data_IF_121134903970
#
_entry.id   IF_121134903970
#
_cell.length_a   1.000
_cell.length_b   1.000
_cell.length_c   1.000
_cell.angle_alpha   90.00
_cell.angle_beta   90.00
_cell.angle_gamma   90.00
#
_symmetry.space_group_name_H-M   'P 1'
#
loop_
_entity.id
_entity.type
_entity.pdbx_description
1 polymer ?
#
# COMPACT_ATOMS: atom_id res chain seq x y z
N UNK A 1 22.79 -1.73 -35.01
CA UNK A 1 23.49 -2.65 -34.09
C UNK A 1 23.10 -3.48 -32.78
N UNK A 2 22.35 -4.08 -33.05
CA UNK A 2 21.55 -4.94 -31.66
C UNK A 2 22.18 -4.63 -30.35
N UNK A 3 21.26 -4.30 -29.71
CA UNK A 3 22.18 -3.91 -28.13
C UNK A 3 22.60 -5.13 -27.70
N UNK A 4 24.13 -5.55 -26.98
CA UNK A 4 24.69 -6.35 -26.43
C UNK A 4 23.76 -6.96 -25.35
N UNK A 5 23.73 -8.20 -25.20
CA UNK A 5 22.90 -9.56 -24.41
C UNK A 5 22.69 -8.76 -22.99
N UNK A 6 23.66 -8.73 -22.98
CA UNK A 6 23.91 -7.77 -20.88
C UNK A 6 22.64 -6.70 -21.02
N UNK A 7 22.49 -6.27 -21.76
CA UNK A 7 21.61 -4.85 -22.01
C UNK A 7 19.94 -5.48 -21.93
N UNK A 8 19.75 -6.47 -22.85
CA UNK A 8 18.25 -6.76 -22.62
C UNK A 8 17.45 -7.31 -22.03
N UNK A 9 18.47 -8.17 -20.37
CA UNK A 9 18.18 -8.41 -19.85
C UNK A 9 17.29 -7.83 -18.29
N UNK A 10 18.27 -6.16 -18.76
CA UNK A 10 17.85 -5.52 -18.03
C UNK A 10 16.30 -4.48 -18.09
N UNK A 11 15.68 -4.96 -19.20
CA UNK A 11 14.82 -4.55 -19.22
C UNK A 11 13.43 -5.78 -18.61
N UNK A 12 13.86 -6.91 -18.71
CA UNK A 12 13.29 -8.08 -18.42
C UNK A 12 12.41 -8.38 -16.45
N UNK A 13 13.63 -7.77 -16.25
CA UNK A 13 13.69 -8.01 -14.42
C UNK A 13 13.29 -6.39 -13.74
N UNK A 14 12.29 -6.90 -12.17
CA UNK A 14 12.45 -5.71 -12.10
C UNK A 14 13.25 -5.66 -10.71
N UNK A 15 14.03 -4.47 -10.80
CA UNK A 15 15.02 -4.12 -9.86
C UNK A 15 15.24 -2.65 -9.32
N UNK A 16 15.85 -2.94 -8.03
CA UNK A 16 15.61 -1.94 -7.27
C UNK A 16 17.24 -0.66 -7.36
N UNK A 17 16.95 0.05 -7.11
CA UNK A 17 18.12 1.27 -8.04
C UNK A 17 18.26 1.98 -7.28
N UNK A 18 19.85 1.69 -6.37
CA UNK A 18 20.36 2.21 -5.42
C UNK A 18 21.17 3.24 -5.72
N UNK A 19 21.60 3.93 -6.48
CA UNK A 19 22.27 5.13 -7.38
C UNK A 19 21.38 5.58 -8.67
N UNK A 20 21.84 6.86 -9.29
CA UNK A 20 21.41 7.43 -10.63
C UNK A 20 22.13 6.45 -11.67
N UNK A 21 23.60 5.84 -11.26
CA UNK A 21 24.71 5.15 -12.47
C UNK A 21 23.92 4.01 -12.43
N UNK A 22 22.71 3.12 -11.88
CA UNK A 22 21.64 1.90 -12.16
C UNK A 22 20.98 2.33 -12.74
N UNK A 23 20.65 3.22 -13.18
CA UNK A 23 19.49 3.64 -13.50
C UNK A 23 19.56 2.87 -15.06
N UNK A 24 18.76 2.94 -16.36
CA UNK A 24 18.12 2.59 -17.55
C UNK A 24 18.98 3.59 -18.12
N UNK A 25 19.40 3.61 -18.97
CA UNK A 25 20.25 4.97 -20.13
C UNK A 25 19.08 5.48 -20.34
N UNK A 26 17.77 5.00 -20.68
CA UNK A 26 17.07 5.66 -21.22
C UNK A 26 16.22 6.39 -20.35
N UNK A 27 16.21 6.41 -19.29
CA UNK A 27 15.50 7.17 -17.87
C UNK A 27 16.39 8.29 -17.18
N UNK A 28 17.52 7.88 -17.99
CA UNK A 28 18.52 9.55 -17.00
C UNK A 28 18.47 10.70 -17.30
N UNK A 29 17.42 10.85 -18.72
CA UNK A 29 17.17 11.81 -18.88
C UNK A 29 15.63 12.55 -17.70
N UNK A 30 15.38 11.65 -17.17
CA UNK A 30 14.18 12.16 -16.36
C UNK A 30 14.92 12.53 -14.62
N UNK A 31 15.58 12.04 -14.35
CA UNK A 31 16.37 11.92 -12.97
C UNK A 31 17.34 12.50 -12.88
N UNK A 32 17.07 14.23 -12.02
CA UNK A 32 18.43 14.38 -12.09
C UNK A 32 19.25 13.62 -10.84
N UNK A 33 20.47 13.37 -10.89
CA UNK A 33 21.65 12.79 -10.35
C UNK A 33 21.82 13.14 -9.12
N UNK A 34 21.83 14.85 -8.85
CA UNK A 34 22.07 15.23 -7.35
C UNK A 34 20.69 14.59 -6.20
N UNK A 35 19.56 15.01 -6.38
CA UNK A 35 18.63 14.10 -5.30
C UNK A 35 18.22 13.13 -5.36
N UNK A 36 18.41 12.10 -5.87
CA UNK A 36 18.20 10.94 -5.96
C UNK A 36 18.37 9.84 -4.77
N UNK A 37 17.98 9.69 -4.28
CA UNK A 37 17.38 8.15 -2.93
C UNK A 37 17.31 7.24 -3.04
N UNK A 38 16.24 6.72 -4.10
CA UNK A 38 16.06 5.43 -4.42
C UNK A 38 14.89 5.67 -6.23
N UNK A 39 15.28 4.02 -6.36
CA UNK A 39 14.41 3.90 -7.48
C UNK A 39 14.34 2.48 -7.95
N UNK A 40 13.22 1.98 -8.43
CA UNK A 40 12.01 0.89 -8.23
C UNK A 40 12.08 0.48 -10.22
N UNK A 41 12.83 -0.21 -10.89
CA UNK A 41 12.70 -0.02 -12.36
C UNK A 41 11.73 -1.60 -12.52
N UNK A 42 10.72 -1.12 -13.30
CA UNK A 42 9.08 -2.24 -13.15
C UNK A 42 9.48 -2.44 -15.00
N UNK A 43 9.76 -3.67 -14.99
CA UNK A 43 9.67 -4.02 -16.76
C UNK A 43 8.61 -3.98 -17.81
N UNK A 44 8.04 -3.99 -18.38
CA UNK A 44 7.00 -3.91 -19.51
C UNK A 44 7.00 -5.17 -19.54
N UNK A 45 5.26 -5.34 -19.81
CA UNK A 45 4.85 -6.77 -20.36
C UNK A 45 5.49 -7.19 -21.51
N UNK A 46 5.57 -8.09 -22.16
CA UNK A 46 5.55 -8.57 -23.76
C UNK A 46 4.97 -8.17 -24.54
N UNK A 47 5.23 -7.91 -25.48
CA UNK A 47 4.59 -7.01 -26.75
C UNK A 47 3.40 -7.95 -26.85
N UNK A 48 2.15 -7.89 -27.40
CA UNK A 48 1.34 -8.79 -28.10
C UNK A 48 2.26 -9.09 -29.22
N UNK A 49 1.06 -10.06 -30.09
CA UNK A 49 1.24 -10.30 -31.38
C UNK A 49 1.42 -9.28 -32.27
N UNK A 50 0.76 -8.12 -32.25
CA UNK A 50 0.70 -6.99 -32.83
C UNK A 50 1.63 -5.68 -32.50
N UNK A 51 3.25 -6.56 -31.58
CA UNK A 51 4.05 -5.50 -30.60
C UNK A 51 3.86 -4.40 -29.86
N UNK A 52 2.29 -4.47 -29.38
CA UNK A 52 1.77 -3.56 -28.39
C UNK A 52 2.11 -3.97 -26.92
N UNK A 53 2.58 -3.49 -26.27
CA UNK A 53 2.49 -3.44 -24.30
C UNK A 53 1.39 -3.13 -24.18
N UNK A 54 0.32 -3.37 -23.31
CA UNK A 54 -0.27 -3.12 -22.07
C UNK A 54 0.18 -2.18 -21.14
N UNK A 55 2.06 -2.41 -20.59
CA UNK A 55 2.26 -1.52 -19.59
C UNK A 55 3.96 -1.76 -19.81
N UNK A 56 4.17 -0.49 -20.01
CA UNK A 56 5.57 0.23 -20.81
C UNK A 56 6.87 -0.15 -19.79
N UNK A 57 7.74 -0.47 -19.97
CA UNK A 57 8.40 -0.26 -19.23
C UNK A 57 8.63 1.09 -18.02
N UNK A 58 8.74 1.17 -16.48
CA UNK A 58 8.61 2.52 -16.26
C UNK A 58 9.93 2.35 -14.85
N UNK A 59 10.03 3.51 -14.44
CA UNK A 59 11.27 3.65 -13.28
C UNK A 59 9.87 4.77 -12.58
N UNK A 60 10.28 4.66 -10.86
CA UNK A 60 9.73 5.03 -10.08
C UNK A 60 10.80 5.14 -9.13
N UNK A 61 10.91 6.59 -8.84
CA UNK A 61 12.28 6.78 -8.43
C UNK A 61 11.77 8.12 -7.16
N UNK A 62 12.46 8.39 -6.42
CA UNK A 62 12.78 9.23 -4.82
C UNK A 62 13.78 10.35 -5.57
N UNK A 63 13.19 11.12 -5.19
CA UNK A 63 14.23 12.75 -5.47
C UNK A 63 13.71 13.67 -4.95
N UNK A 64 14.65 14.10 -3.99
CA UNK A 64 14.25 14.96 -3.23
C UNK A 64 13.03 14.89 -2.00
N UNK A 65 11.81 15.63 -2.19
CA UNK A 65 10.81 15.23 -1.65
C UNK A 65 9.45 14.80 -2.91
N UNK A 66 9.68 14.88 -4.04
CA UNK A 66 9.36 13.59 -4.77
C UNK A 66 8.85 12.49 -5.19
N UNK A 67 7.89 11.72 -5.55
CA UNK A 67 7.60 10.52 -6.42
C UNK A 67 7.84 10.72 -7.84
N UNK A 68 8.69 10.55 -8.78
CA UNK A 68 8.71 10.91 -9.92
C UNK A 68 8.47 9.18 -10.57
N UNK A 69 7.65 9.26 -11.56
CA UNK A 69 7.53 7.92 -12.67
C UNK A 69 7.59 8.27 -13.80
N UNK A 70 8.30 7.97 -13.99
CA UNK A 70 9.13 8.07 -15.90
C UNK A 70 8.95 6.90 -16.33
N UNK A 71 8.44 6.72 -17.77
CA UNK A 71 7.83 5.75 -18.34
C UNK A 71 8.56 5.70 -19.60
N UNK A 72 9.18 5.10 -20.09
CA UNK A 72 9.69 4.33 -21.24
C UNK A 72 9.66 5.58 -22.44
N UNK A 73 10.53 6.53 -23.16
CA UNK A 73 10.81 7.16 -23.77
C UNK A 73 9.70 6.76 -25.05
N UNK A 74 9.52 5.77 -25.78
CA UNK A 74 8.91 5.02 -26.73
C UNK A 74 7.04 5.19 -26.69
N UNK A 75 7.06 5.37 -25.15
CA UNK A 75 5.49 5.32 -24.86
C UNK A 75 5.00 6.70 -24.91
N UNK A 76 5.97 7.73 -25.24
CA UNK A 76 5.56 9.42 -25.54
C UNK A 76 4.89 9.95 -24.26
N UNK A 77 4.81 9.31 -22.99
CA UNK A 77 4.06 9.84 -21.66
C UNK A 77 4.95 10.71 -20.88
N UNK A 78 5.01 12.04 -20.76
CA UNK A 78 5.86 12.75 -19.40
C UNK A 78 5.68 12.48 -18.49
N UNK A 79 7.07 12.65 -17.97
CA UNK A 79 7.81 12.20 -16.87
C UNK A 79 6.04 12.63 -15.63
N UNK A 80 5.99 11.96 -14.88
CA UNK A 80 4.76 12.53 -13.92
C UNK A 80 5.62 12.49 -12.02
N UNK A 81 5.35 14.01 -11.57
CA UNK A 81 6.44 14.13 -10.15
C UNK A 81 4.93 14.61 -9.74
N UNK A 82 4.96 13.95 -8.47
CA UNK A 82 4.14 13.63 -7.33
C UNK A 82 5.03 13.87 -6.07
N UNK A 83 4.76 15.38 -5.59
CA UNK A 83 4.84 15.94 -4.37
C UNK A 83 4.73 14.52 -2.74
N UNK A 84 5.64 14.24 -2.02
CA UNK A 84 5.27 13.08 -1.38
C UNK A 84 4.08 13.96 -0.18
N UNK A 85 3.85 14.99 -0.25
CA UNK A 85 2.89 16.11 0.64
C UNK A 85 1.27 15.63 0.07
N UNK A 86 1.60 15.56 -0.92
CA UNK A 86 0.01 15.12 -1.95
C UNK A 86 -0.19 13.70 -2.02
N UNK A 87 0.55 12.79 -1.61
CA UNK A 87 0.44 11.15 -1.46
C UNK A 87 -0.56 11.03 -0.40
N UNK A 88 -1.79 10.66 -0.89
CA UNK A 88 -2.58 10.48 0.68
C UNK A 88 -2.54 9.23 0.85
N UNK A 89 -2.12 8.18 0.33
CA UNK A 89 -2.09 6.77 0.78
C UNK A 89 -0.96 5.64 -0.36
N UNK A 90 -1.14 4.86 0.34
CA UNK A 90 -0.42 3.88 -0.73
C UNK A 90 -0.93 2.41 -0.26
N UNK A 91 -0.77 1.31 -1.50
CA UNK A 91 -1.89 0.07 -2.16
C UNK A 91 -0.54 -0.96 -1.97
N UNK A 92 -0.15 -1.97 -1.34
CA UNK A 92 0.72 -2.89 -2.27
C UNK A 92 -0.54 -3.91 -1.89
N UNK A 93 0.06 -4.88 -3.00
CA UNK A 93 -0.35 -6.06 -2.82
C UNK A 93 -0.31 -7.33 -3.07
N UNK A 94 -0.37 -8.21 -3.50
CA UNK A 94 0.21 -9.59 -3.50
C UNK A 94 -0.85 -10.95 -3.82
N UNK A 95 -0.87 -11.49 -5.31
CA UNK A 95 -1.72 -12.72 -4.56
C UNK A 95 -1.07 -13.48 -6.15
N UNK A 96 -0.65 -14.85 -5.34
CA UNK A 96 0.03 -15.75 -5.96
C UNK A 96 1.31 -14.31 -6.90
N UNK A 97 1.56 -14.97 -7.93
CA UNK A 97 2.73 -14.72 -8.68
C UNK A 97 2.37 -12.66 -8.78
N UNK A 98 1.18 -12.51 -9.53
CA UNK A 98 0.51 -10.88 -9.29
C UNK A 98 0.83 -10.28 -8.08
N UNK A 99 1.47 -9.07 -7.85
CA UNK A 99 2.00 -7.89 -7.39
C UNK A 99 1.23 -6.66 -7.69
N UNK A 100 1.09 -5.74 -7.13
CA UNK A 100 1.17 -4.21 -7.29
C UNK A 100 1.29 -3.29 -6.09
N UNK A 101 1.42 -2.26 -6.69
CA UNK A 101 1.86 -1.12 -6.04
C UNK A 101 0.82 0.25 -6.54
N UNK A 102 0.08 0.89 -5.86
CA UNK A 102 -0.78 1.76 -6.31
C UNK A 102 -0.57 3.18 -5.23
N UNK A 103 -0.44 3.99 -6.09
CA UNK A 103 -0.06 5.50 -5.52
C UNK A 103 -1.52 6.15 -5.40
N UNK A 104 -1.92 6.59 -4.20
CA UNK A 104 -3.17 7.37 -4.71
C UNK A 104 -2.66 9.49 -3.89
N UNK A 105 -2.65 10.04 -4.61
CA UNK A 105 -2.73 11.45 -4.38
C UNK A 105 -3.56 12.12 -4.38
N UNK A 106 -3.63 13.88 -4.41
CA UNK A 106 -4.59 14.57 -4.55
C UNK A 106 -5.42 14.05 -5.84
N UNK A 107 -4.81 14.33 -6.73
CA UNK A 107 -5.34 14.48 -7.81
C UNK A 107 -4.45 13.45 -8.39
N UNK A 108 -3.89 12.32 -8.13
CA UNK A 108 -3.13 11.51 -9.01
C UNK A 108 -3.79 9.73 -8.57
N UNK A 109 -4.02 9.44 -9.09
CA UNK A 109 -4.43 7.37 -8.78
C UNK A 109 -3.71 7.02 -10.16
N UNK A 110 -2.35 6.00 -9.64
CA UNK A 110 -1.98 4.86 -10.98
C UNK A 110 -2.03 3.54 -9.75
N UNK A 111 -1.74 2.63 -10.89
CA UNK A 111 -1.44 1.38 -10.57
C UNK A 111 -0.22 0.67 -11.60
N UNK A 112 0.39 0.37 -10.48
CA UNK A 112 1.80 -0.36 -11.16
C UNK A 112 1.72 -2.20 -10.89
N UNK A 113 1.32 -2.92 -11.67
CA UNK A 113 1.41 -4.20 -11.86
C UNK A 113 3.18 -4.80 -11.77
N UNK A 114 3.28 -5.92 -11.22
CA UNK A 114 4.86 -6.35 -10.88
C UNK A 114 4.79 -8.04 -10.94
N UNK A 115 5.94 -9.10 -10.97
CA UNK A 115 5.68 -10.48 -10.70
C UNK A 115 6.56 -10.06 -9.38
N UNK A 116 5.57 -11.12 -8.20
CA UNK A 116 6.08 -11.26 -6.68
C UNK A 116 7.21 -11.78 -6.70
N UNK A 117 7.99 -12.72 -7.45
CA UNK A 117 9.68 -13.43 -7.79
C UNK A 117 10.65 -11.76 -7.38
N UNK A 118 9.86 -10.59 -7.60
CA UNK A 118 10.55 -9.39 -7.64
C UNK A 118 10.08 -8.55 -6.00
N UNK A 119 9.82 -8.96 -4.98
CA UNK A 119 8.80 -8.11 -3.94
C UNK A 119 10.04 -7.94 -3.49
N UNK A 120 11.10 -8.38 -3.24
CA UNK A 120 12.43 -8.11 -2.44
C UNK A 120 12.87 -6.45 -3.22
N UNK A 121 12.54 -6.25 -4.29
CA UNK A 121 13.19 -4.72 -4.84
C UNK A 121 12.11 -4.26 -4.46
N UNK A 122 10.77 -4.44 -4.33
CA UNK A 122 9.39 -3.24 -4.28
C UNK A 122 9.40 -3.10 -3.06
N UNK A 123 9.98 -4.11 -2.08
CA UNK A 123 9.41 -3.36 -0.65
C UNK A 123 11.24 -2.68 0.03
N UNK A 124 12.03 -3.10 -0.54
CA UNK A 124 13.56 -2.07 -0.31
C UNK A 124 12.79 -0.62 -0.73
N UNK A 125 12.28 -0.55 -2.20
CA UNK A 125 11.73 0.95 -2.37
C UNK A 125 10.72 1.42 -1.65
N UNK A 126 9.47 0.47 -1.26
CA UNK A 126 8.82 0.87 -0.10
C UNK A 126 9.33 1.43 1.32
N UNK A 127 10.12 0.69 1.75
CA UNK A 127 11.41 1.05 2.72
C UNK A 127 11.72 2.36 2.84
N UNK A 128 12.47 2.95 1.49
CA UNK A 128 13.20 4.12 1.97
C UNK A 128 11.92 5.08 1.00
N UNK A 129 10.91 5.01 0.31
CA UNK A 129 9.56 5.63 0.46
C UNK A 129 9.24 5.84 1.38
N UNK A 130 8.74 5.24 1.93
CA UNK A 130 8.21 5.24 3.70
C UNK A 130 9.43 6.15 4.66
N UNK A 131 10.34 5.79 5.12
CA UNK A 131 11.30 6.79 5.74
C UNK A 131 11.11 8.02 5.34
N UNK A 132 10.96 8.27 3.88
CA UNK A 132 10.91 9.64 3.74
C UNK A 132 9.58 10.76 3.48
N UNK A 133 8.61 9.71 3.47
CA UNK A 133 7.49 10.02 3.55
C UNK A 133 6.21 10.31 4.64
N UNK A 134 6.90 9.40 5.58
CA UNK A 134 6.12 8.97 7.08
C UNK A 134 7.57 10.14 8.22
N UNK A 135 6.77 11.07 8.07
CA UNK A 135 7.96 11.91 9.18
C UNK A 135 7.71 11.52 10.68
N UNK A 136 8.83 12.36 11.06
CA UNK A 136 8.52 12.11 12.77
C UNK A 136 7.75 12.63 13.44
N UNK A 137 7.20 13.63 12.83
CA UNK A 137 6.48 14.60 13.56
C UNK A 137 4.69 13.43 13.58
N UNK A 138 4.94 12.98 12.65
CA UNK A 138 3.56 12.12 12.25
C UNK A 138 3.11 11.29 13.89
N UNK A 139 3.66 11.25 15.23
CA UNK A 139 4.06 10.57 15.77
C UNK A 139 2.84 10.71 16.82
N UNK A 140 1.97 9.46 16.86
CA UNK A 140 0.71 9.26 17.59
C UNK A 140 1.53 8.54 18.84
N UNK A 141 1.21 9.26 19.90
CA UNK A 141 2.30 8.62 21.43
C UNK A 141 1.73 7.76 22.08
N UNK A 142 0.41 7.91 22.48
CA UNK A 142 -0.16 7.61 23.34
C UNK A 142 -1.34 6.45 23.43
N UNK A 143 -1.03 5.26 22.36
CA UNK A 143 -2.14 4.37 22.20
C UNK A 143 -1.13 3.16 22.99
N UNK A 144 -1.67 1.91 23.57
CA UNK A 144 -1.58 0.89 24.13
C UNK A 144 -0.78 0.35 23.04
N UNK A 145 0.45 -0.35 23.77
CA UNK A 145 0.82 -1.66 22.35
C UNK A 145 0.31 -2.47 22.24
N UNK A 146 -0.12 -2.78 20.94
CA UNK A 146 -0.44 -4.26 20.34
C UNK A 146 0.65 -5.29 19.63
N UNK A 147 0.21 -6.69 21.02
CA UNK A 147 1.31 -7.47 20.37
C UNK A 147 0.79 -8.19 19.24
N UNK A 148 1.57 -8.07 18.10
CA UNK A 148 1.32 -9.24 17.67
C UNK A 148 1.56 -10.33 17.27
N UNK A 149 2.15 -11.11 18.54
CA UNK A 149 1.72 -12.87 18.60
C UNK A 149 0.34 -12.81 19.29
N UNK A 150 -0.15 -11.80 19.63
CA UNK A 150 -1.11 -12.47 20.04
C UNK A 150 -2.13 -12.39 18.51
N UNK A 151 -1.81 -12.20 17.43
CA UNK A 151 -2.46 -12.58 16.32
C UNK A 151 -2.72 -13.86 16.16
N UNK A 152 -3.66 -14.58 16.06
CA UNK A 152 -3.27 -16.32 16.06
C UNK A 152 -3.80 -16.90 14.63
N UNK A 153 -3.47 -15.95 13.46
CA UNK A 153 -3.56 -16.33 11.89
C UNK A 153 -2.15 -15.72 11.62
N UNK A 154 -1.42 -16.61 11.66
CA UNK A 154 0.09 -16.51 10.90
C UNK A 154 0.53 -15.82 9.87
N UNK A 155 -0.60 -15.90 8.61
CA UNK A 155 -0.46 -14.56 7.29
C UNK A 155 -0.60 -13.39 8.03
N UNK A 156 -0.93 -13.01 8.50
CA UNK A 156 -1.56 -11.51 9.09
C UNK A 156 -0.38 -11.42 10.02
N UNK A 157 0.33 -12.23 10.96
CA UNK A 157 1.63 -12.00 11.55
C UNK A 157 2.25 -11.64 10.51
N UNK A 158 3.05 -12.64 9.46
CA UNK A 158 3.72 -12.65 8.84
C UNK A 158 3.60 -11.15 8.13
N UNK A 159 2.62 -10.51 7.08
CA UNK A 159 2.03 -9.82 6.97
C UNK A 159 2.53 -8.71 7.08
N UNK A 160 1.78 -8.95 8.62
CA UNK A 160 2.25 -7.39 9.39
C UNK A 160 3.72 -7.14 9.78
N UNK A 161 4.49 -7.95 9.79
CA UNK A 161 5.90 -7.79 9.89
C UNK A 161 6.89 -7.09 8.93
N UNK A 162 6.23 -7.81 7.64
CA UNK A 162 6.81 -7.23 6.72
C UNK A 162 6.32 -5.95 6.15
N UNK A 163 5.74 -5.24 6.82
CA UNK A 163 4.88 -3.84 6.34
C UNK A 163 5.67 -3.40 7.19
N UNK A 164 6.28 -3.42 8.82
CA UNK A 164 6.43 -2.65 9.92
C UNK A 164 7.84 -2.35 9.46
N UNK A 165 8.28 -1.17 9.91
CA UNK A 165 9.55 -0.81 9.64
C UNK A 165 10.34 -0.81 10.98
N UNK A 166 11.90 -1.62 10.97
CA UNK A 166 12.80 -2.15 11.96
C UNK A 166 12.40 -0.99 13.05
N UNK A 167 12.09 0.19 13.38
CA UNK A 167 11.72 0.95 14.13
C UNK A 167 10.43 1.13 14.88
N UNK A 168 9.23 0.59 14.03
CA UNK A 168 7.87 0.40 14.22
C UNK A 168 6.92 -0.24 14.80
N UNK A 169 6.56 0.41 16.41
CA UNK A 169 5.59 -0.66 16.90
C UNK A 169 4.47 -0.56 16.82
N UNK A 170 3.59 -1.37 17.02
CA UNK A 170 1.94 -1.69 16.65
C UNK A 170 1.39 -0.77 17.97
N UNK A 171 0.37 -0.08 17.85
CA UNK A 171 0.33 0.13 18.95
C UNK A 171 -1.38 0.00 19.19
N UNK A 172 -2.34 0.13 18.46
CA UNK A 172 -3.51 -0.71 18.49
C UNK A 172 -3.72 -1.33 17.39
N UNK A 173 -4.75 -2.37 17.44
CA UNK A 173 -4.75 -2.87 16.42
C UNK A 173 -6.74 -3.71 16.96
N UNK A 174 -7.30 -3.92 15.31
CA UNK A 174 -8.43 -4.43 15.49
C UNK A 174 -8.05 -5.96 14.63
N UNK A 175 -7.83 -6.60 14.65
CA UNK A 175 -7.93 -8.45 13.85
C UNK A 175 -9.58 -8.49 13.67
N UNK A 176 -10.01 -9.15 12.63
CA UNK A 176 -11.44 -9.60 12.26
C UNK A 176 -10.84 -10.61 11.50
N UNK A 177 -11.23 -12.21 12.55
CA UNK A 177 -10.98 -13.56 11.63
C UNK A 177 -12.02 -13.72 9.97
N UNK A 178 -11.45 -14.51 9.36
CA UNK A 178 -12.35 -14.85 8.06
C UNK A 178 -13.22 -15.85 8.86
N UNK A 179 -14.80 -15.65 8.33
CA UNK A 179 -16.08 -15.93 8.84
C UNK A 179 -16.58 -17.38 7.34
N UNK A 180 -17.02 -18.83 7.64
CA UNK A 180 -17.58 -18.87 6.30
C UNK A 180 -19.44 -18.49 6.55
N UNK A 181 -19.23 -17.74 5.22
CA UNK A 181 -21.10 -17.79 5.46
C UNK A 181 -21.77 -18.61 4.55
N UNK A 182 -22.70 -20.17 4.78
CA UNK A 182 -23.09 -20.52 4.03
C UNK A 182 -24.37 -20.10 3.63
N UNK A 183 -24.80 -19.60 2.32
CA UNK A 183 -25.46 -19.33 1.49
C UNK A 183 -26.39 -20.54 1.16
N UNK A 184 -27.58 -21.01 1.92
CA UNK A 184 -28.00 -21.68 1.52
C UNK A 184 -29.18 -21.70 0.22
N UNK A 185 -29.27 -22.14 -0.98
CA UNK A 185 -30.39 -21.88 -1.90
C UNK A 185 -31.18 -22.90 -2.59
N UNK A 186 -32.26 -22.95 -2.72
CA UNK A 186 -32.90 -24.25 -3.07
C UNK A 186 -32.10 -25.26 -3.83
N UNK A 187 -31.08 -24.81 -5.06
CA UNK A 187 -30.53 -25.54 -5.51
C UNK A 187 -28.99 -25.98 -5.77
N UNK A 188 -28.51 -24.90 -4.46
CA UNK A 188 -27.14 -25.33 -4.89
C UNK A 188 -26.69 -24.65 -2.85
N UNK A 189 -25.50 -25.09 -2.30
CA UNK A 189 -25.00 -24.58 -1.11
C UNK A 189 -23.85 -24.33 -1.49
N UNK A 190 -24.02 -22.51 -1.51
CA UNK A 190 -22.74 -21.55 -1.78
C UNK A 190 -21.91 -21.20 -0.17
N UNK A 191 -20.77 -21.69 -0.31
CA UNK A 191 -19.89 -21.14 0.74
C UNK A 191 -18.91 -20.09 0.31
N UNK A 192 -19.46 -19.07 0.90
CA UNK A 192 -18.96 -17.86 1.20
C UNK A 192 -17.89 -17.41 2.33
N UNK A 193 -16.75 -16.89 1.97
CA UNK A 193 -15.56 -16.82 2.69
C UNK A 193 -15.96 -15.38 2.96
N UNK A 194 -15.90 -14.82 4.27
CA UNK A 194 -15.91 -13.32 4.48
C UNK A 194 -14.33 -12.69 4.38
N UNK A 195 -13.65 -12.04 3.88
CA UNK A 195 -12.37 -11.64 4.42
C UNK A 195 -11.80 -11.28 5.55
N UNK A 196 -10.52 -11.72 5.97
CA UNK A 196 -10.15 -11.33 7.16
C UNK A 196 -9.53 -9.84 6.65
N UNK A 197 -9.53 -8.88 7.90
CA UNK A 197 -8.77 -7.87 7.80
C UNK A 197 -8.45 -7.52 9.22
N UNK A 198 -7.28 -6.87 9.41
CA UNK A 198 -6.39 -6.46 10.16
C UNK A 198 -6.36 -4.55 10.68
N UNK A 199 -6.63 -4.03 11.03
CA UNK A 199 -6.27 -2.50 11.37
C UNK A 199 -5.81 -2.39 12.65
N UNK A 200 -4.25 -1.89 12.14
CA UNK A 200 -3.26 -1.47 13.19
C UNK A 200 -2.66 0.46 13.07
N UNK A 201 -2.91 0.21 13.96
CA UNK A 201 -2.10 2.24 14.52
C UNK A 201 -0.63 1.93 14.42
N UNK A 202 0.07 2.61 14.24
CA UNK A 202 1.58 2.60 14.65
C UNK A 202 1.70 4.02 15.07
N UNK A 203 3.25 4.68 15.74
CA UNK A 203 3.46 5.96 15.98
C UNK A 203 3.14 7.02 14.71
N UNK A 204 2.93 6.31 13.44
CA UNK A 204 3.57 7.01 12.13
C UNK A 204 2.49 6.83 11.37
N UNK A 205 1.50 5.83 11.32
CA UNK A 205 0.59 5.52 10.62
C UNK A 205 -0.53 4.74 10.84
N UNK A 206 -1.48 4.58 10.17
CA UNK A 206 -2.75 3.36 9.80
C UNK A 206 -2.34 2.83 8.88
N UNK A 207 -2.08 1.61 9.35
CA UNK A 207 -2.15 0.42 8.18
C UNK A 207 -3.28 -0.18 8.13
N UNK A 208 -4.38 -0.82 7.31
CA UNK A 208 -5.27 -1.74 6.60
C UNK A 208 -4.64 -3.24 6.15
N UNK A 209 -4.27 -4.15 6.72
CA UNK A 209 -4.06 -5.25 6.25
C UNK A 209 -5.73 -6.01 5.63
N UNK A 210 -5.87 -6.88 4.91
CA UNK A 210 -7.31 -7.40 3.86
C UNK A 210 -6.32 -8.41 3.10
N UNK A 211 -7.15 -9.51 3.08
CA UNK A 211 -7.23 -10.39 2.08
C UNK A 211 -8.47 -10.61 0.91
N UNK A 212 -8.96 -9.23 1.30
CA UNK A 212 -10.30 -9.01 -0.02
C UNK A 212 -9.59 -8.75 -0.98
N UNK A 213 -9.83 -9.27 -2.23
CA UNK A 213 -9.92 -9.44 -3.80
C UNK A 213 -11.47 -9.30 -4.19
N UNK A 214 -11.36 -8.26 -5.24
CA UNK A 214 -12.41 -8.31 -6.27
C UNK A 214 -12.74 -9.38 -6.82
N UNK A 215 -13.03 -10.33 -6.26
CA UNK A 215 -14.07 -10.77 -7.30
C UNK A 215 -12.98 -12.45 -6.92
N UNK A 216 -12.01 -12.83 -6.65
CA UNK A 216 -11.22 -13.88 -6.02
C UNK A 216 -11.57 -14.55 -4.40
N UNK A 217 -11.87 -15.46 -4.11
CA UNK A 217 -11.80 -15.54 -2.22
C UNK A 217 -10.05 -15.78 -2.57
N UNK A 218 -9.34 -14.64 -2.33
CA UNK A 218 -8.39 -14.88 -2.04
C UNK A 218 -7.65 -14.90 -0.90
N UNK A 219 -7.40 -16.51 -0.49
CA UNK A 219 -7.13 -17.10 0.37
C UNK A 219 -5.24 -17.05 0.38
N UNK A 220 -4.60 -16.68 -0.90
CA UNK A 220 -3.37 -17.03 -1.18
C UNK A 220 -3.06 -15.09 -1.38
N UNK A 221 -3.40 -14.41 -0.73
CA UNK A 221 -3.35 -12.90 -0.88
C UNK A 221 -3.12 -12.23 -0.13
N UNK A 222 -2.68 -10.59 0.15
CA UNK A 222 -3.12 -10.17 1.10
C UNK A 222 -2.66 -8.46 -0.18
N UNK A 223 -3.30 -7.66 0.83
CA UNK A 223 -3.36 -6.26 0.48
C UNK A 223 -3.11 -5.42 1.79
N UNK A 224 -2.08 -4.25 1.60
CA UNK A 224 -2.12 -3.73 2.64
C UNK A 224 -1.64 -2.83 2.11
N UNK A 225 -2.78 -1.21 2.69
CA UNK A 225 -3.50 -0.17 2.93
C UNK A 225 -2.95 1.16 4.09
N UNK A 226 -1.48 1.63 3.20
CA UNK A 226 -1.07 2.55 4.75
C UNK A 226 -1.06 4.10 4.15
N UNK A 227 -1.81 4.86 5.68
CA UNK A 227 -1.68 6.42 5.49
C UNK A 227 -1.11 6.91 6.85
N UNK A 228 -0.19 8.01 6.73
CA UNK A 228 0.28 8.84 7.61
C UNK A 228 -0.92 9.30 8.56
N UNK A 229 -0.87 9.56 9.56
CA UNK A 229 -1.94 10.21 10.67
C UNK A 229 -2.50 11.42 9.93
N UNK A 230 -1.42 12.44 9.65
CA UNK A 230 -1.34 13.87 9.03
C UNK A 230 -2.46 13.52 7.55
N UNK A 231 -2.92 12.40 7.27
CA UNK A 231 -3.32 12.27 5.97
C UNK A 231 -4.83 11.83 6.29
N UNK A 232 -5.51 11.36 7.83
CA UNK A 232 -6.33 10.71 8.06
C UNK A 232 -7.06 12.16 8.62
N UNK A 233 -8.50 12.54 8.09
CA UNK A 233 -8.76 13.38 8.45
C UNK A 233 -10.47 12.82 10.25
N UNK A 234 -10.51 11.52 9.80
CA UNK A 234 -11.47 10.87 11.06
C UNK A 234 -11.39 9.51 10.81
N UNK A 235 -12.25 8.94 11.75
CA UNK A 235 -13.00 7.30 11.59
C UNK A 235 -14.34 7.83 11.82
N UNK A 236 -14.91 7.16 11.28
CA UNK A 236 -16.40 7.44 11.17
C UNK A 236 -17.11 5.88 11.73
N UNK A 237 -17.99 5.92 12.24
CA UNK A 237 -19.08 4.59 12.50
C UNK A 237 -19.88 4.59 11.25
N UNK A 238 -20.07 4.09 10.68
CA UNK A 238 -21.30 3.80 9.40
C UNK A 238 -22.19 2.53 10.16
N UNK A 239 -23.47 2.50 9.78
CA UNK A 239 -24.45 1.70 10.32
C UNK A 239 -25.59 2.06 8.99
N UNK A 240 -25.63 0.91 7.86
CA UNK A 240 -26.99 0.39 6.66
C UNK A 240 -27.55 -0.51 7.24
N UNK A 241 -28.44 -0.90 7.73
CA UNK A 241 -29.39 -1.42 8.24
C UNK A 241 -28.53 -2.48 9.49
N UNK A 242 -28.32 -3.81 8.94
CA UNK A 242 -27.44 -4.93 9.90
C UNK A 242 -25.76 -4.79 9.60
N UNK A 243 -25.55 -3.83 8.22
CA UNK A 243 -24.21 -3.94 7.84
C UNK A 243 -23.61 -2.81 8.70
N UNK A 244 -22.45 -3.22 9.58
CA UNK A 244 -21.28 -2.03 9.81
C UNK A 244 -20.08 -2.15 9.25
N UNK A 245 -19.46 -0.64 9.62
CA UNK A 245 -18.40 -0.31 8.94
C UNK A 245 -17.59 0.34 9.84
N UNK A 246 -16.66 0.59 9.36
CA UNK A 246 -15.39 1.88 9.77
C UNK A 246 -15.39 2.34 8.91
N UNK A 247 -15.44 3.95 8.37
CA UNK A 247 -15.05 4.50 7.13
C UNK A 247 -13.81 5.29 7.81
N UNK A 248 -12.89 5.47 6.86
CA UNK A 248 -11.46 6.02 7.01
C UNK A 248 -11.53 7.38 6.36
N UNK A 249 -11.62 8.45 6.58
CA UNK A 249 -11.79 9.78 5.86
C UNK A 249 -10.25 10.11 5.63
N UNK A 250 -9.82 10.39 4.35
CA UNK A 250 -8.63 10.74 4.13
C UNK A 250 -8.54 12.10 3.55
N UNK A 251 -7.43 12.66 3.57
CA UNK A 251 -7.21 13.60 2.67
C UNK A 251 -7.95 13.86 1.70
N UNK A 252 -8.15 14.98 0.43
CA UNK A 252 -8.68 15.05 -0.76
C UNK A 252 -10.26 14.08 -1.24
N UNK A 253 -10.71 13.93 -0.20
CA UNK A 253 -12.00 13.08 -0.19
C UNK A 253 -12.32 11.56 -0.54
N UNK A 254 -10.43 11.19 0.05
CA UNK A 254 -10.49 9.78 -0.25
C UNK A 254 -11.35 8.89 0.84
N UNK A 255 -11.38 7.48 0.99
CA UNK A 255 -11.43 6.91 1.84
C UNK A 255 -11.65 5.55 2.11
N UNK A 256 -11.11 4.83 2.97
CA UNK A 256 -11.01 3.38 3.14
C UNK A 256 -12.28 3.10 3.96
N UNK A 257 -13.26 2.12 3.77
CA UNK A 257 -14.39 1.53 4.26
C UNK A 257 -13.98 0.31 4.38
N UNK A 258 -13.88 -0.49 6.04
CA UNK A 258 -13.62 -1.49 6.50
C UNK A 258 -14.92 -2.30 7.16
N UNK A 259 -15.43 -3.13 6.69
CA UNK A 259 -16.51 -3.54 7.18
C UNK A 259 -16.47 -4.06 8.24
N UNK A 260 -17.18 -4.16 9.21
CA UNK A 260 -17.20 -4.67 11.00
C UNK A 260 -18.35 -5.66 10.89
N UNK A 261 -17.57 -6.88 11.25
CA UNK A 261 -18.39 -7.86 11.54
C UNK A 261 -19.57 -7.91 13.10
N UNK A 262 -20.16 -8.43 13.12
CA UNK A 262 -20.97 -7.93 14.31
C UNK A 262 -19.96 -8.08 15.92
N UNK A 263 -19.12 -9.22 15.81
CA UNK A 263 -18.66 -9.68 17.06
C UNK A 263 -17.88 -8.66 17.01
N UNK A 264 -17.12 -8.13 16.41
CA UNK A 264 -16.17 -7.28 16.31
C UNK A 264 -16.15 -5.53 16.65
N UNK A 265 -17.89 -5.16 16.73
CA UNK A 265 -18.08 -3.91 16.88
C UNK A 265 -17.80 -3.14 18.05
N UNK A 266 -17.70 -3.56 19.11
CA UNK A 266 -17.35 -3.08 20.37
C UNK A 266 -15.90 -2.75 19.85
N UNK A 267 -14.66 -3.49 19.74
CA UNK A 267 -13.73 -3.30 19.63
C UNK A 267 -13.40 -2.03 18.15
N UNK A 268 -13.92 -2.06 17.65
CA UNK A 268 -13.80 -0.76 16.49
C UNK A 268 -14.48 0.01 17.53
N UNK A 269 -15.21 0.44 17.75
CA UNK A 269 -15.62 1.70 18.28
C UNK A 269 -14.55 2.09 19.49
N UNK A 270 -14.03 1.42 20.12
CA UNK A 270 -12.99 1.40 21.19
C UNK A 270 -11.58 2.03 20.33
N UNK A 271 -11.83 1.18 18.88
CA UNK A 271 -10.00 1.91 17.64
C UNK A 271 -10.63 3.31 17.98
N UNK A 272 -11.65 3.41 17.33
CA UNK A 272 -12.53 5.08 16.82
C UNK A 272 -12.28 5.77 17.86
N UNK A 273 -12.54 5.80 19.02
CA UNK A 273 -12.57 6.99 20.21
C UNK A 273 -11.64 7.03 20.78
N UNK A 274 -10.39 6.08 20.87
CA UNK A 274 -8.95 5.57 21.58
C UNK A 274 -8.59 7.00 20.21
N UNK A 275 -8.77 6.66 18.73
CA UNK A 275 -8.26 7.17 17.23
C UNK A 275 -8.49 8.93 17.82
N UNK A 276 -10.14 9.02 17.84
CA UNK A 276 -10.09 10.65 18.08
C UNK A 276 -9.95 11.55 19.53
N UNK A 277 -9.62 10.38 20.78
CA UNK A 277 -8.78 11.11 22.00
C UNK A 277 -7.26 11.87 21.60
N UNK A 278 -6.43 10.84 20.95
CA UNK A 278 -5.24 11.34 20.32
C UNK A 278 -4.97 12.63 19.42
N UNK A 279 -6.24 11.82 18.42
CA UNK A 279 -5.85 13.24 17.21
C UNK A 279 -6.34 14.41 17.77
N UNK A 280 -7.22 14.86 19.09
CA UNK A 280 -7.74 16.00 19.77
C UNK A 280 -6.23 16.31 20.32
N UNK A 281 -5.74 15.78 21.18
CA UNK A 281 -4.54 16.27 22.03
C UNK A 281 -3.15 16.64 20.97
N UNK A 282 -3.33 16.13 19.84
CA UNK A 282 -2.45 16.26 18.78
C UNK A 282 -2.56 17.81 18.69
N UNK A 283 -3.67 18.26 17.70
CA UNK A 283 -4.18 19.49 17.77
C UNK A 283 -4.09 20.71 18.87
N UNK A 284 -3.60 20.60 20.38
CA UNK A 284 -3.88 21.15 21.50
C UNK A 284 -2.23 21.50 21.60
N UNK A 285 -1.62 20.83 21.62
CA UNK A 285 0.53 20.61 21.83
C UNK A 285 0.39 20.95 20.53
N UNK A 286 0.09 21.59 19.03
CA UNK A 286 0.60 22.29 18.13
C UNK A 286 -0.08 24.06 18.18
N UNK A 287 -0.73 24.34 19.20
CA UNK A 287 -0.80 26.02 19.46
C UNK A 287 -0.09 26.35 20.13
#
# INVERSE_FOLDING_TARGET
MLPSDVDSRRYVIAYFIGSPQDLPPDFLIHTPPDDFQAGLFLPGDQPDWLGRRRYPPRVLSLVGSELRISTHPSAGQPCQQVPLEHLVYIESGCILLLGWLRFVACDFEQTFPYSTVYRHAVDRFLRRLRARWLAPEDRVQDLPSFDPAQLQDVKFGNALARELDADEVPRAGLFQAPSQLVRRSWFRRWKYRTPADLLVTTPRRLLWLTDRDKGIAASYGTIARYAPHRNIKSLVWETAGQECALRIELLAGKHWRVPIKPEYREAARRLESRYAETSARTVEAGR
#
